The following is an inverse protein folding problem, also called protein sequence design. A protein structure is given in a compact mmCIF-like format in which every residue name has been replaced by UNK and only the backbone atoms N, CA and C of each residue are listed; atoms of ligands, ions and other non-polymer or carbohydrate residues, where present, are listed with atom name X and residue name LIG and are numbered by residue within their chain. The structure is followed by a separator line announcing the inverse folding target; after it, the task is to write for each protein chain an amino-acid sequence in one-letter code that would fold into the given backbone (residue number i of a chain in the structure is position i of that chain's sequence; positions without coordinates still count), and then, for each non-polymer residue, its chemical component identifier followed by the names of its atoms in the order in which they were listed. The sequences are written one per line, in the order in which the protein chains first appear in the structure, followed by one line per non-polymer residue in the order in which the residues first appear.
data_IF_998623291134
#
_entry.id   IF_998623291134
#
_cell.length_a   1.000
_cell.length_b   1.000
_cell.length_c   1.000
_cell.angle_alpha   90.00
_cell.angle_beta   90.00
_cell.angle_gamma   90.00
#
_symmetry.space_group_name_H-M   'P 1'
#
loop_
_entity.id
_entity.type
_entity.pdbx_description
1 polymer ?
#
# COMPACT_ATOMS: atom_id res chain seq x y z
N UNK A 1 8.06 16.32 19.30
CA UNK A 1 7.61 15.85 18.10
C UNK A 1 8.76 16.41 17.13
N UNK A 2 9.08 15.43 15.87
CA UNK A 2 10.33 15.20 15.39
C UNK A 2 10.02 14.79 13.51
N UNK A 3 10.14 15.10 12.82
CA UNK A 3 9.60 14.71 11.76
C UNK A 3 10.10 13.48 11.05
N UNK A 4 11.02 12.93 11.79
CA UNK A 4 10.92 11.01 11.59
C UNK A 4 11.73 10.48 12.64
N UNK A 5 11.72 9.21 12.58
CA UNK A 5 12.23 8.33 13.86
C UNK A 5 13.69 8.43 14.49
N UNK A 6 14.44 8.77 12.70
CA UNK A 6 16.04 9.27 12.45
C UNK A 6 16.72 10.45 12.63
N UNK A 7 15.29 11.14 12.51
CA UNK A 7 16.12 12.82 13.03
C UNK A 7 16.02 12.68 14.83
N UNK A 8 15.01 11.90 15.01
CA UNK A 8 14.89 11.94 16.74
C UNK A 8 15.95 11.08 16.88
N UNK A 9 16.70 10.19 17.08
CA UNK A 9 17.47 9.70 17.42
C UNK A 9 18.74 10.39 16.66
N UNK A 10 19.13 10.83 15.89
CA UNK A 10 20.34 12.37 15.75
C UNK A 10 20.31 13.24 16.82
N UNK A 11 19.04 13.64 16.50
CA UNK A 11 18.90 14.83 17.45
C UNK A 11 19.67 14.93 19.19
N UNK A 12 19.12 13.39 19.58
CA UNK A 12 19.33 13.18 20.78
C UNK A 12 20.82 12.91 20.84
N UNK A 13 21.57 11.98 20.40
CA UNK A 13 22.96 12.35 20.17
C UNK A 13 23.34 13.52 20.09
N UNK A 14 23.26 14.45 19.41
CA UNK A 14 23.92 15.64 19.60
C UNK A 14 23.46 16.41 20.93
N UNK A 15 22.66 15.97 21.90
CA UNK A 15 22.30 16.62 23.06
C UNK A 15 22.43 15.77 24.31
N UNK A 16 23.25 15.16 24.92
CA UNK A 16 23.87 14.11 25.41
C UNK A 16 23.71 14.54 26.82
N UNK A 17 23.44 15.90 27.42
CA UNK A 17 23.30 16.47 28.59
C UNK A 17 21.76 16.47 28.62
N UNK A 18 20.72 16.30 27.98
CA UNK A 18 19.55 16.49 28.15
C UNK A 18 18.85 15.21 28.00
N UNK A 19 17.91 15.37 29.06
CA UNK A 19 17.05 14.13 29.38
C UNK A 19 16.14 13.87 28.98
N UNK A 20 16.39 13.38 27.28
CA UNK A 20 15.68 13.30 25.99
C UNK A 20 15.78 11.66 25.87
N UNK A 21 14.61 11.06 25.42
CA UNK A 21 14.89 9.73 24.68
C UNK A 21 14.28 9.70 22.85
N UNK A 22 14.63 9.08 22.22
CA UNK A 22 13.63 8.75 20.93
C UNK A 22 13.21 7.22 21.02
N UNK A 23 12.01 7.28 19.91
CA UNK A 23 11.66 6.25 18.89
C UNK A 23 12.36 6.30 17.83
N UNK A 24 13.28 5.18 18.04
CA UNK A 24 13.72 4.61 16.67
C UNK A 24 13.67 3.42 16.19
N UNK A 25 14.32 2.96 15.05
CA UNK A 25 15.05 1.63 14.57
C UNK A 25 16.13 1.08 15.77
N UNK A 26 16.24 -0.05 15.64
CA UNK A 26 17.63 -0.78 17.22
C UNK A 26 18.81 -0.37 15.80
N UNK A 27 18.88 -0.47 14.85
CA UNK A 27 20.05 0.00 14.05
C UNK A 27 20.78 1.73 13.88
N UNK A 28 19.61 2.37 14.44
CA UNK A 28 20.21 3.67 15.17
C UNK A 28 20.76 3.78 16.55
N UNK A 29 20.69 2.80 16.90
CA UNK A 29 22.18 2.90 18.28
C UNK A 29 22.94 2.76 17.93
N UNK A 30 23.48 1.98 17.25
CA UNK A 30 25.22 2.20 16.58
C UNK A 30 25.47 2.62 15.36
N UNK A 31 24.82 3.58 15.03
CA UNK A 31 25.04 4.73 13.84
C UNK A 31 25.08 5.68 14.62
N UNK A 32 24.41 5.91 15.84
CA UNK A 32 24.05 7.02 16.46
C UNK A 32 25.23 7.41 18.03
N UNK A 33 25.84 6.37 18.27
CA UNK A 33 26.16 5.75 19.52
C UNK A 33 25.50 5.84 20.70
N UNK A 34 24.06 5.47 20.64
CA UNK A 34 22.89 5.55 21.54
C UNK A 34 22.81 4.13 22.31
N UNK A 35 22.29 4.60 23.58
CA UNK A 35 22.14 3.10 24.45
C UNK A 35 20.51 2.65 23.93
N UNK A 36 20.21 1.70 23.88
CA UNK A 36 18.89 0.93 23.84
C UNK A 36 18.57 1.25 25.64
N UNK A 37 17.37 1.72 25.52
CA UNK A 37 16.26 1.65 27.00
C UNK A 37 15.63 0.65 27.24
N UNK A 38 14.60 0.69 25.90
CA UNK A 38 13.67 -0.60 25.66
C UNK A 38 13.47 -1.11 24.33
N UNK A 39 13.08 -2.63 24.43
CA UNK A 39 12.83 -3.25 22.93
C UNK A 39 11.68 -3.64 22.95
N UNK A 40 11.34 -3.50 22.05
CA UNK A 40 9.77 -4.10 21.46
C UNK A 40 8.84 -3.50 22.09
N UNK A 41 9.07 -1.50 21.57
CA UNK A 41 8.00 -1.17 22.36
C UNK A 41 6.43 -0.39 21.43
N UNK A 42 6.73 -1.67 20.31
CA UNK A 42 5.43 -1.23 19.48
C UNK A 42 3.94 -2.13 20.02
N UNK A 43 3.32 -0.88 20.03
CA UNK A 43 1.54 -1.47 20.42
C UNK A 43 1.09 -3.12 19.71
N UNK A 44 1.34 -3.08 18.60
CA UNK A 44 1.08 -4.18 17.43
C UNK A 44 1.93 -5.47 17.23
N UNK A 45 2.48 -6.24 17.30
CA UNK A 45 3.79 -7.28 16.73
C UNK A 45 3.48 -7.07 15.91
N UNK A 46 2.60 -7.42 15.08
CA UNK A 46 2.58 -7.54 13.40
C UNK A 46 2.22 -6.46 12.64
N UNK A 47 3.58 -5.42 12.76
CA UNK A 47 3.32 -3.90 12.02
C UNK A 47 4.32 -4.41 10.87
N UNK A 48 3.58 -4.02 9.43
CA UNK A 48 3.83 -4.36 8.37
C UNK A 48 4.21 -2.87 7.36
N UNK A 49 5.40 -2.45 6.65
CA UNK A 49 5.41 -1.45 5.95
C UNK A 49 5.30 -2.00 4.49
N UNK A 50 4.45 -1.81 3.66
CA UNK A 50 4.61 -2.42 2.58
C UNK A 50 5.85 -1.47 1.64
N UNK A 51 6.33 -1.87 0.67
CA UNK A 51 7.33 -1.09 -0.08
C UNK A 51 7.15 -2.03 -1.84
N UNK A 52 7.16 -0.59 -2.46
CA UNK A 52 6.72 -0.76 -3.81
C UNK A 52 8.55 -0.63 -4.33
N UNK A 53 9.27 -1.71 -5.45
CA UNK A 53 10.01 -2.28 -5.97
C UNK A 53 9.34 -1.45 -7.29
N UNK A 54 10.32 -0.28 -7.58
CA UNK A 54 9.87 0.76 -9.22
C UNK A 54 11.19 0.06 -9.59
N UNK A 55 11.01 0.17 -10.84
CA UNK A 55 11.88 0.00 -11.45
C UNK A 55 11.76 0.26 -13.24
N UNK A 56 12.41 0.89 -14.34
CA UNK A 56 12.42 0.55 -15.79
C UNK A 56 12.17 -0.11 -16.02
N UNK A 57 12.83 -1.40 -15.56
CA UNK A 57 12.49 -3.01 -16.14
C UNK A 57 12.29 -3.31 -14.83
N UNK A 58 11.67 -4.94 -15.79
CA UNK A 58 11.48 -5.92 -14.61
C UNK A 58 12.26 -6.30 -13.84
N UNK A 59 12.36 -5.88 -12.39
CA UNK A 59 13.33 -6.40 -12.25
C UNK A 59 13.37 -7.86 -11.94
N UNK A 60 14.91 -8.69 -11.78
CA UNK A 60 14.84 -10.18 -11.37
C UNK A 60 14.69 -9.98 -10.27
N UNK A 61 13.76 -10.68 -9.38
CA UNK A 61 13.96 -11.21 -8.15
C UNK A 61 13.90 -12.62 -7.68
N UNK A 62 15.38 -13.33 -7.07
CA UNK A 62 14.97 -14.79 -7.09
C UNK A 62 14.34 -15.08 -5.88
N UNK A 63 13.44 -14.53 -5.69
CA UNK A 63 11.99 -14.18 -4.36
C UNK A 63 11.13 -15.89 -5.20
N UNK A 64 10.96 -16.58 -4.10
CA UNK A 64 9.52 -17.42 -4.66
C UNK A 64 8.33 -16.92 -4.30
N UNK A 65 6.98 -16.47 -4.86
CA UNK A 65 5.88 -15.82 -4.77
C UNK A 65 4.83 -16.67 -5.42
N UNK A 66 3.82 -17.08 -5.09
CA UNK A 66 2.80 -17.34 -5.54
C UNK A 66 1.35 -16.40 -5.74
N UNK A 67 1.38 -15.56 -4.96
CA UNK A 67 0.59 -14.35 -4.82
C UNK A 67 0.91 -13.24 -5.63
N UNK A 68 -0.26 -12.86 -7.04
CA UNK A 68 0.03 -11.99 -7.70
C UNK A 68 -1.39 -11.37 -7.82
N UNK A 69 -1.09 -9.81 -7.66
CA UNK A 69 -1.71 -8.99 -7.60
C UNK A 69 -1.95 -8.05 -8.73
N UNK A 70 -2.74 -6.96 -9.21
CA UNK A 70 -3.14 -6.01 -9.83
C UNK A 70 -3.60 -4.57 -9.02
N UNK A 71 -3.25 -3.99 -9.36
CA UNK A 71 -3.37 -2.95 -8.88
C UNK A 71 -4.53 -2.05 -9.85
N UNK A 72 -5.51 -1.33 -9.62
CA UNK A 72 -6.57 -0.72 -10.56
C UNK A 72 -6.85 0.29 -10.25
N UNK A 73 -7.13 1.56 -10.84
CA UNK A 73 -8.33 2.65 -10.84
C UNK A 73 -9.40 2.48 -11.35
N UNK A 74 -10.43 2.62 -10.88
CA UNK A 74 -11.74 2.78 -11.08
C UNK A 74 -12.60 3.89 -10.95
N UNK A 75 -12.94 4.65 -11.72
CA UNK A 75 -13.48 5.59 -12.37
C UNK A 75 -15.31 5.11 -12.22
N UNK A 76 -16.07 5.28 -11.72
CA UNK A 76 -17.53 5.14 -11.95
C UNK A 76 -18.27 5.48 -13.09
N UNK A 77 -19.21 4.97 -13.50
CA UNK A 77 -19.84 6.20 -14.88
C UNK A 77 -20.50 7.11 -14.10
N UNK A 78 -21.29 6.65 -12.83
CA UNK A 78 -22.59 7.59 -11.98
C UNK A 78 -21.85 7.68 -10.66
N UNK A 79 -22.54 9.21 -10.20
CA UNK A 79 -21.59 8.66 -7.95
C UNK A 79 -23.68 8.21 -7.71
N UNK A 80 -23.92 7.27 -8.04
CA UNK A 80 -25.37 6.93 -7.56
C UNK A 80 -25.01 6.24 -6.68
N UNK A 81 -26.14 6.18 -5.91
CA UNK A 81 -26.22 4.68 -4.94
C UNK A 81 -26.36 3.30 -5.62
N UNK A 82 -25.35 2.68 -4.97
CA UNK A 82 -25.08 1.22 -5.39
C UNK A 82 -24.08 0.92 -6.49
N UNK A 83 -23.49 2.13 -7.41
CA UNK A 83 -22.59 2.17 -8.35
C UNK A 83 -21.27 1.04 -7.87
N UNK A 84 -20.88 1.78 -6.82
CA UNK A 84 -19.82 0.56 -6.07
C UNK A 84 -19.93 -0.43 -5.98
N UNK A 85 -21.03 -0.96 -5.07
CA UNK A 85 -21.32 -1.97 -4.87
C UNK A 85 -21.79 -3.33 -6.37
N UNK A 86 -21.76 -3.00 -6.89
CA UNK A 86 -22.11 -3.18 -8.47
C UNK A 86 -20.77 -3.41 -9.24
N UNK A 87 -20.16 -2.64 -8.82
CA UNK A 87 -18.36 -2.90 -9.34
C UNK A 87 -17.78 -3.79 -8.67
N UNK A 88 -18.20 -4.06 -7.04
CA UNK A 88 -17.43 -4.69 -6.18
C UNK A 88 -17.84 -6.06 -6.56
N UNK A 89 -19.18 -6.15 -7.26
CA UNK A 89 -19.61 -7.78 -7.14
C UNK A 89 -19.19 -8.28 -8.07
N UNK A 90 -18.78 -7.72 -9.29
CA UNK A 90 -18.11 -8.41 -10.39
C UNK A 90 -16.82 -8.91 -9.90
N UNK A 91 -16.16 -8.28 -8.46
CA UNK A 91 -14.81 -9.04 -8.22
C UNK A 91 -15.21 -10.79 -7.44
N UNK A 92 -16.02 -10.24 -6.76
CA UNK A 92 -16.67 -11.17 -6.39
C UNK A 92 -17.24 -12.44 -6.82
N UNK A 93 -18.30 -12.68 -7.70
CA UNK A 93 -18.70 -13.19 -9.01
C UNK A 93 -17.33 -13.72 -9.51
N UNK A 94 -16.39 -13.00 -10.03
CA UNK A 94 -15.01 -13.78 -10.81
C UNK A 94 -13.98 -14.42 -9.75
N UNK A 95 -14.78 -14.80 -7.59
CA UNK A 95 -13.92 -15.41 -6.97
C UNK A 95 -12.29 -14.53 -6.56
N UNK A 96 -12.36 -12.93 -7.02
CA UNK A 96 -11.64 -12.04 -7.01
C UNK A 96 -11.39 -11.39 -5.11
N UNK A 97 -10.44 -11.69 -5.00
CA UNK A 97 -10.09 -11.26 -3.63
C UNK A 97 -9.53 -9.64 -3.52
N UNK A 98 -10.39 -8.92 -2.91
CA UNK A 98 -9.68 -6.94 -2.61
C UNK A 98 -8.96 -7.32 -1.53
N UNK A 99 -7.67 -7.05 -1.78
CA UNK A 99 -6.88 -6.81 -0.46
C UNK A 99 -6.23 -5.43 -0.38
N UNK A 100 -6.75 -4.27 -0.86
CA UNK A 100 -7.27 -2.90 -0.42
C UNK A 100 -8.60 -2.29 -1.16
N UNK A 101 -9.02 -0.95 -1.01
CA UNK A 101 -9.74 -0.53 -1.44
C UNK A 101 -9.83 1.07 -1.33
N UNK A 102 -9.32 2.10 -1.87
CA UNK A 102 -9.24 3.47 -1.12
C UNK A 102 -9.67 4.42 -2.26
N UNK A 103 -10.59 5.42 -1.53
CA UNK A 103 -11.14 6.22 -2.69
C UNK A 103 -10.29 7.55 -2.45
N UNK A 104 -10.09 8.21 -3.82
CA UNK A 104 -9.30 8.77 -3.94
C UNK A 104 -10.46 10.58 -4.84
N UNK A 105 -10.30 11.73 -4.59
CA UNK A 105 -10.36 12.31 -5.64
C UNK A 105 -10.48 12.88 -6.77
N UNK A 106 -10.63 13.33 -7.68
CA UNK A 106 -10.38 13.12 -8.85
C UNK A 106 -10.25 14.70 -9.14
N UNK A 107 -8.60 15.23 -9.15
CA UNK A 107 -8.49 17.05 -8.63
C UNK A 107 -9.25 17.74 -10.13
N UNK A 108 -9.65 17.06 -11.05
CA UNK A 108 -10.62 17.70 -12.55
C UNK A 108 -11.93 18.59 -12.15
N UNK A 109 -12.46 17.46 -11.11
CA UNK A 109 -14.05 18.19 -10.76
C UNK A 109 -14.13 17.87 -9.70
N UNK A 110 -15.25 19.30 -9.35
CA UNK A 110 -15.15 18.83 -7.67
C UNK A 110 -16.49 17.81 -7.43
N UNK A 111 -16.46 16.43 -6.43
CA UNK A 111 -17.10 15.48 -6.14
C UNK A 111 -16.74 14.40 -6.81
N UNK A 112 -16.26 14.24 -7.99
CA UNK A 112 -15.60 13.07 -8.21
C UNK A 112 -14.83 12.09 -7.81
N UNK A 113 -14.76 11.00 -7.88
CA UNK A 113 -13.86 9.94 -7.30
C UNK A 113 -13.18 8.75 -8.15
N UNK A 114 -12.28 8.21 -7.93
CA UNK A 114 -11.56 7.20 -8.46
C UNK A 114 -11.54 6.25 -7.33
N UNK A 115 -11.51 5.05 -7.72
CA UNK A 115 -11.15 4.13 -6.49
C UNK A 115 -10.07 3.32 -6.83
N UNK A 116 -8.68 3.52 -5.72
CA UNK A 116 -7.96 2.45 -6.32
C UNK A 116 -7.77 1.04 -5.57
N UNK A 117 -7.85 -0.19 -5.88
CA UNK A 117 -7.98 -1.12 -5.78
C UNK A 117 -6.77 -2.27 -5.66
N UNK A 118 -6.55 -3.11 -4.96
CA UNK A 118 -5.37 -4.35 -4.61
C UNK A 118 -6.49 -5.56 -5.15
N UNK A 119 -6.23 -6.25 -5.94
CA UNK A 119 -7.07 -7.62 -5.99
C UNK A 119 -5.98 -8.95 -6.40
N UNK A 120 -6.15 -9.57 -5.34
CA UNK A 120 -5.23 -10.62 -5.47
C UNK A 120 -6.23 -11.94 -6.58
N UNK A 121 -5.58 -12.19 -7.68
CA UNK A 121 -5.79 -12.89 -8.80
C UNK A 121 -4.66 -14.21 -8.72
N UNK A 122 -5.52 -15.54 -9.11
CA UNK A 122 -5.10 -16.54 -9.97
C UNK A 122 -5.69 -16.82 -11.42
N UNK A 123 -4.92 -16.87 -12.56
CA UNK A 123 -5.41 -16.86 -14.14
C UNK A 123 -5.47 -15.88 -14.77
N UNK A 124 -7.15 -15.93 -15.62
CA UNK A 124 -6.82 -14.76 -16.57
C UNK A 124 -8.21 -13.17 -16.06
N UNK A 125 -7.46 -12.48 -16.05
CA UNK A 125 -8.39 -11.34 -15.49
C UNK A 125 -8.43 -10.29 -16.34
N UNK A 126 -8.87 -10.49 -17.69
CA UNK A 126 -8.93 -9.78 -18.69
C UNK A 126 -10.37 -10.18 -18.70
N UNK A 127 -11.05 -11.28 -18.40
CA UNK A 127 -12.76 -11.22 -17.98
C UNK A 127 -13.41 -10.24 -17.11
N UNK A 128 -12.46 -10.39 -16.11
CA UNK A 128 -12.92 -9.40 -15.09
C UNK A 128 -12.79 -7.68 -15.70
N UNK A 129 -11.66 -7.34 -16.62
CA UNK A 129 -11.36 -5.67 -17.04
C UNK A 129 -12.76 -5.61 -18.07
N UNK A 130 -13.19 -6.79 -18.71
CA UNK A 130 -14.46 -6.68 -19.94
C UNK A 130 -15.66 -6.67 -18.60
N UNK A 131 -15.62 -6.96 -18.04
CA UNK A 131 -17.08 -6.97 -17.28
C UNK A 131 -17.31 -6.04 -16.47
N UNK A 132 -16.16 -5.01 -15.88
CA UNK A 132 -16.08 -3.70 -15.29
C UNK A 132 -16.58 -2.67 -16.60
N UNK A 133 -15.91 -3.03 -17.81
CA UNK A 133 -15.97 -1.97 -19.02
C UNK A 133 -17.36 -2.11 -19.27
N UNK A 134 -18.10 -3.52 -19.79
CA UNK A 134 -19.96 -3.46 -19.74
C UNK A 134 -20.90 -2.75 -19.01
N UNK A 135 -20.04 -2.67 -17.18
CA UNK A 135 -20.96 -2.09 -16.32
C UNK A 135 -20.88 -0.56 -16.61
N UNK A 136 -19.81 0.05 -17.81
CA UNK A 136 -19.36 1.54 -17.63
C UNK A 136 -18.56 2.07 -16.84
N UNK A 137 -17.63 1.20 -16.30
CA UNK A 137 -16.55 1.23 -15.16
C UNK A 137 -15.34 1.52 -16.18
N UNK A 138 -14.50 3.01 -16.32
CA UNK A 138 -13.61 3.16 -16.63
C UNK A 138 -12.28 2.73 -15.57
N UNK A 139 -11.56 1.53 -16.62
CA UNK A 139 -10.55 0.89 -15.97
C UNK A 139 -8.91 1.49 -16.01
N UNK A 140 -8.32 2.24 -15.46
CA UNK A 140 -6.77 2.14 -15.68
C UNK A 140 -6.36 0.97 -14.47
N UNK A 141 -5.67 0.33 -15.34
CA UNK A 141 -4.33 -0.52 -14.74
C UNK A 141 -3.15 -0.06 -14.53
N UNK A 142 -2.78 -0.38 -12.78
CA UNK A 142 -1.40 0.64 -12.64
C UNK A 142 -0.29 -0.01 -12.79
N UNK A 143 -0.60 -1.52 -12.02
CA UNK A 143 0.51 -2.13 -12.09
C UNK A 143 0.03 -4.25 -12.04
N UNK A 144 0.97 -4.69 -12.36
CA UNK A 144 0.77 -6.10 -12.30
C UNK A 144 1.86 -6.58 -11.28
N UNK A 145 1.85 -7.18 -10.72
CA UNK A 145 3.23 -7.55 -9.64
C UNK A 145 2.84 -9.09 -8.60
N UNK A 146 4.01 -9.84 -8.27
CA UNK A 146 4.14 -10.58 -7.06
C UNK A 146 4.16 -9.87 -5.97
N UNK A 147 4.06 -10.18 -4.82
CA UNK A 147 4.16 -10.06 -3.66
C UNK A 147 5.01 -10.95 -2.97
N UNK A 148 6.14 -10.35 -2.34
CA UNK A 148 7.50 -11.14 -1.91
C UNK A 148 6.97 -11.20 -0.12
N UNK A 149 7.21 -11.57 0.99
CA UNK A 149 7.14 -11.39 2.22
C UNK A 149 8.93 -11.33 2.90
N UNK A 150 9.11 -10.74 3.76
CA UNK A 150 10.35 -10.86 3.79
C UNK A 150 10.68 -10.91 5.29
#
# INVERSE_FOLDING_TARGET
PTDSTAYAAQFIAQHPNKPFAAIAPVASSSEYGLTIIAHDIQEIDENYTRFWVLGKTRPQINLTSDTQKITLALTLPDNLPGALYKALKIFADFGINLSKIESRPLKTFLGEYFFLVDAVYSGDYLYLLNALEKLGVTVKQLGRYKVYKM
#
